data_IF_061231944870
#
_entry.id   IF_061231944870
#
_cell.length_a   1.000
_cell.length_b   1.000
_cell.length_c   1.000
_cell.angle_alpha   90.00
_cell.angle_beta   90.00
_cell.angle_gamma   90.00
#
_symmetry.space_group_name_H-M   'P 1'
#
loop_
_entity.id
_entity.type
_entity.pdbx_description
1 polymer ?
#
# COMPACT_ATOMS: atom_id res chain seq x y z
N UNK A 1 7.67 21.53 14.70
CA UNK A 1 6.20 21.35 14.52
C UNK A 1 5.91 22.12 14.76
N UNK A 2 5.15 23.57 14.03
CA UNK A 2 4.67 24.76 14.58
C UNK A 2 3.09 24.45 15.41
N UNK A 3 3.06 23.38 15.17
CA UNK A 3 1.38 23.10 15.63
C UNK A 3 1.67 22.56 17.04
N UNK A 4 2.67 21.38 17.21
CA UNK A 4 2.73 21.29 18.71
C UNK A 4 3.10 22.48 19.65
N UNK A 5 3.81 23.97 18.70
CA UNK A 5 4.48 24.81 19.69
C UNK A 5 2.71 25.88 20.09
N UNK A 6 1.70 25.58 18.94
CA UNK A 6 0.63 26.40 19.02
C UNK A 6 -0.16 25.77 20.08
N UNK A 7 -0.31 24.26 20.37
CA UNK A 7 -1.10 23.56 20.97
C UNK A 7 -0.60 23.98 23.13
N UNK A 8 0.97 23.94 23.15
CA UNK A 8 1.52 24.72 23.92
C UNK A 8 0.96 25.76 24.64
N UNK A 9 1.05 26.80 22.97
CA UNK A 9 0.44 28.39 23.72
C UNK A 9 -0.92 28.17 24.37
N UNK A 10 -1.64 27.25 23.61
CA UNK A 10 -3.28 26.99 24.33
C UNK A 10 -3.31 26.50 25.20
N UNK A 11 -2.50 25.86 25.88
CA UNK A 11 -2.63 25.04 27.39
C UNK A 11 -1.93 25.48 28.29
N UNK A 12 -1.56 26.41 27.70
CA UNK A 12 -0.65 27.27 28.83
C UNK A 12 -1.41 28.50 29.01
N UNK A 13 -2.02 28.92 27.86
CA UNK A 13 -2.99 30.08 28.36
C UNK A 13 -4.50 29.98 28.44
N UNK A 14 -4.68 27.96 29.08
CA UNK A 14 -6.26 28.06 29.62
C UNK A 14 -7.29 27.82 28.58
N UNK A 15 -6.54 27.72 27.20
CA UNK A 15 -8.15 27.49 26.24
C UNK A 15 -7.94 26.05 25.80
N UNK A 16 -8.58 25.49 26.58
CA UNK A 16 -8.99 24.41 26.62
C UNK A 16 -9.75 23.87 25.74
N UNK A 17 -10.74 24.42 25.07
CA UNK A 17 -11.37 24.44 23.74
C UNK A 17 -10.81 24.04 22.61
N UNK A 18 -10.02 25.49 22.44
CA UNK A 18 -8.73 25.36 21.12
C UNK A 18 -8.11 24.60 20.90
N UNK A 19 -7.85 24.21 22.02
CA UNK A 19 -6.35 22.77 22.58
C UNK A 19 -6.98 21.58 21.87
N UNK A 20 -8.11 21.27 22.28
CA UNK A 20 -8.90 20.10 21.87
C UNK A 20 -9.04 20.08 20.35
N UNK A 21 -9.64 20.90 19.81
CA UNK A 21 -10.00 21.25 18.63
C UNK A 21 -8.44 20.74 17.77
N UNK A 22 -7.35 21.61 18.07
CA UNK A 22 -6.41 21.06 17.62
C UNK A 22 -5.57 19.81 17.41
N UNK A 23 -5.72 19.03 18.62
CA UNK A 23 -5.61 17.82 18.86
C UNK A 23 -6.49 17.34 17.91
N UNK A 24 -7.40 17.01 17.33
CA UNK A 24 -8.30 16.46 16.52
C UNK A 24 -7.82 16.56 15.76
N UNK A 25 -7.19 17.73 15.01
CA UNK A 25 -6.87 18.05 13.36
C UNK A 25 -5.55 17.35 13.33
N UNK A 26 -4.60 17.32 14.87
CA UNK A 26 -3.26 16.50 14.21
C UNK A 26 -3.53 14.76 14.34
N UNK A 27 -4.69 14.85 14.68
CA UNK A 27 -4.41 13.35 14.72
C UNK A 27 -5.36 12.87 13.39
N UNK A 28 -6.50 13.56 12.70
CA UNK A 28 -6.41 13.77 11.00
C UNK A 28 -5.53 13.58 10.22
N UNK A 29 -4.69 14.21 10.43
CA UNK A 29 -3.67 14.66 9.93
C UNK A 29 -2.54 13.83 10.25
N UNK A 30 -2.04 13.11 11.06
CA UNK A 30 -1.58 11.82 11.36
C UNK A 30 -2.18 10.58 10.56
N UNK A 31 -3.30 10.12 10.79
CA UNK A 31 -4.11 9.50 9.79
C UNK A 31 -4.14 9.21 8.20
N UNK A 32 -4.56 10.68 7.80
CA UNK A 32 -4.11 10.67 6.52
C UNK A 32 -2.80 10.53 5.75
N UNK A 33 -1.67 10.78 6.21
CA UNK A 33 -0.53 10.59 6.28
C UNK A 33 -0.21 9.09 6.28
N UNK A 34 -0.59 8.45 7.07
CA UNK A 34 -0.46 7.24 7.22
C UNK A 34 -1.11 5.92 5.88
N UNK A 35 -2.36 6.63 5.62
CA UNK A 35 -2.83 6.15 4.64
C UNK A 35 -2.34 6.19 3.04
N UNK A 36 -1.97 7.57 2.92
CA UNK A 36 -1.22 8.01 1.56
C UNK A 36 0.11 7.38 2.05
N UNK A 37 0.55 6.92 2.55
CA UNK A 37 1.96 5.98 2.69
C UNK A 37 1.38 4.53 2.39
N UNK A 38 0.34 4.31 2.80
CA UNK A 38 -0.04 2.39 2.14
C UNK A 38 -0.49 2.67 1.16
N UNK A 39 -1.11 3.94 0.60
CA UNK A 39 -1.27 3.90 -0.82
C UNK A 39 -0.45 3.71 -1.77
N UNK A 40 1.14 4.50 -1.46
CA UNK A 40 2.11 4.47 -2.14
C UNK A 40 2.95 2.95 -2.02
N UNK A 41 2.50 1.83 -1.01
CA UNK A 41 2.77 0.64 -1.28
C UNK A 41 1.92 -0.16 -2.15
N UNK A 42 0.42 0.79 -2.44
CA UNK A 42 -0.14 -0.12 -3.12
C UNK A 42 -0.04 -0.38 -4.76
N UNK A 43 0.11 1.36 -4.88
CA UNK A 43 0.72 1.57 -5.74
C UNK A 43 2.35 0.46 -6.70
N UNK A 44 3.32 0.55 -5.92
CA UNK A 44 4.01 0.14 -5.56
C UNK A 44 4.14 -1.60 -6.22
N UNK A 45 3.21 -2.17 -4.74
CA UNK A 45 2.62 -3.55 -5.29
C UNK A 45 1.90 -3.88 -6.41
N UNK A 46 0.91 -3.14 -6.41
CA UNK A 46 0.62 -3.54 -7.96
C UNK A 46 1.17 -3.51 -9.48
N UNK A 47 1.79 -2.05 -9.40
CA UNK A 47 2.81 -1.75 -10.51
C UNK A 47 4.11 -3.05 -10.89
N UNK A 48 4.51 -3.82 -9.94
CA UNK A 48 5.29 -5.27 -9.71
C UNK A 48 4.06 -6.41 -10.19
N UNK A 49 2.98 -6.86 -9.52
CA UNK A 49 2.09 -7.51 -9.93
C UNK A 49 1.66 -7.58 -11.82
N UNK A 50 1.75 -6.48 -12.32
CA UNK A 50 1.27 -6.00 -13.36
C UNK A 50 2.12 -6.28 -14.36
N UNK A 51 4.02 -6.28 -13.84
CA UNK A 51 4.95 -6.76 -14.56
C UNK A 51 5.27 -8.00 -14.53
N UNK A 52 5.10 -9.03 -13.40
CA UNK A 52 4.73 -10.10 -12.91
C UNK A 52 3.57 -10.85 -13.94
N UNK A 53 2.72 -10.83 -14.43
CA UNK A 53 1.71 -11.01 -15.38
C UNK A 53 1.97 -10.75 -16.72
N UNK A 54 2.27 -9.03 -16.92
CA UNK A 54 2.64 -8.92 -18.12
C UNK A 54 3.96 -9.86 -18.86
N UNK A 55 4.81 -10.04 -17.89
CA UNK A 55 6.07 -10.83 -18.60
C UNK A 55 6.23 -12.47 -18.39
N UNK A 56 5.20 -12.59 -17.77
CA UNK A 56 5.46 -13.91 -17.57
C UNK A 56 5.92 -14.80 -16.45
N UNK A 57 6.82 -13.92 -15.51
CA UNK A 57 7.97 -14.04 -14.74
C UNK A 57 7.99 -13.54 -14.40
N UNK A 58 8.70 -14.04 -12.50
CA UNK A 58 8.94 -13.09 -11.79
C UNK A 58 10.86 -13.09 -11.65
N UNK A 59 11.43 -11.93 -11.13
CA UNK A 59 12.54 -12.24 -10.96
C UNK A 59 12.84 -11.31 -9.60
N UNK A 60 14.12 -11.50 -8.99
CA UNK A 60 14.30 -11.32 -7.40
C UNK A 60 14.29 -9.85 -7.01
N UNK A 61 14.70 -8.82 -7.84
CA UNK A 61 13.99 -7.39 -7.59
C UNK A 61 12.83 -7.38 -7.31
N UNK A 62 12.22 -7.82 -8.14
CA UNK A 62 11.01 -7.23 -8.28
C UNK A 62 9.91 -8.24 -7.27
N UNK A 63 10.23 -9.73 -6.74
CA UNK A 63 9.94 -10.10 -5.55
C UNK A 63 10.33 -9.33 -4.15
N UNK A 64 11.45 -8.99 -4.13
CA UNK A 64 11.82 -8.11 -3.38
C UNK A 64 11.10 -6.65 -2.71
N UNK A 65 10.42 -6.19 -4.06
CA UNK A 65 9.82 -5.06 -3.93
C UNK A 65 8.24 -4.94 -3.70
N UNK A 66 8.16 -6.60 -4.09
CA UNK A 66 6.59 -7.31 -3.45
C UNK A 66 6.73 -7.29 -1.87
N UNK A 67 7.41 -8.37 -1.43
CA UNK A 67 7.69 -8.10 -0.15
C UNK A 67 7.80 -7.12 0.53
N UNK A 68 8.87 -5.97 0.60
CA UNK A 68 8.91 -4.64 0.79
C UNK A 68 7.31 -4.16 1.10
N UNK A 69 6.91 -4.23 0.19
CA UNK A 69 5.45 -3.42 -0.03
C UNK A 69 4.28 -4.10 1.08
N UNK A 70 4.19 -5.27 0.49
CA UNK A 70 3.53 -5.89 1.50
C UNK A 70 3.69 -5.91 3.35
N UNK A 71 5.38 -6.14 3.33
CA UNK A 71 5.65 -5.79 4.89
C UNK A 71 5.29 -4.29 5.28
N UNK A 72 5.87 -3.33 4.48
CA UNK A 72 5.57 -2.03 4.56
C UNK A 72 4.10 -1.67 5.15
N UNK A 73 3.12 -2.26 4.24
CA UNK A 73 1.72 -1.98 3.92
C UNK A 73 1.38 -2.83 5.56
N UNK A 74 1.69 -3.43 6.17
CA UNK A 74 1.32 -4.71 7.39
C UNK A 74 1.94 -3.46 8.49
N UNK A 75 3.23 -3.09 8.56
CA UNK A 75 3.47 -2.71 9.84
C UNK A 75 2.81 -1.12 9.69
N UNK A 76 2.20 -0.01 8.45
CA UNK A 76 1.81 1.29 8.93
C UNK A 76 0.51 1.23 9.04
N UNK A 77 -0.13 0.13 8.55
CA UNK A 77 -1.31 -0.43 8.48
C UNK A 77 -2.08 -0.81 10.22
N UNK A 78 -1.39 -1.18 10.97
CA UNK A 78 -1.46 -1.97 12.21
C UNK A 78 -1.35 -0.74 13.14
N UNK A 79 -2.56 0.08 13.67
CA UNK A 79 -2.44 1.26 14.75
C UNK A 79 -2.25 0.86 16.16
N UNK A 80 -3.16 -0.69 16.56
CA UNK A 80 -2.98 -1.17 17.67
C UNK A 80 -2.90 -2.65 17.75
N UNK A 81 -3.01 -3.21 19.00
CA UNK A 81 -3.28 -4.88 18.98
C UNK A 81 -3.98 -5.67 18.03
N UNK A 82 -5.08 -4.81 17.67
CA UNK A 82 -6.20 -5.49 16.92
C UNK A 82 -7.00 -4.20 15.91
N UNK A 83 -6.15 -3.12 15.98
CA UNK A 83 -6.89 -2.16 15.01
C UNK A 83 -6.32 -1.78 14.31
N UNK A 84 -6.98 -1.68 12.97
CA UNK A 84 -6.34 -0.97 11.81
C UNK A 84 -6.82 0.32 10.70
N UNK A 85 -6.07 0.95 10.15
CA UNK A 85 -6.46 1.84 9.68
C UNK A 85 -7.43 1.94 8.54
N UNK A 86 -7.43 0.54 7.44
CA UNK A 86 -8.23 0.32 6.58
C UNK A 86 -8.23 -1.71 7.16
N UNK A 87 -9.29 -1.74 7.19
CA UNK A 87 -9.90 -2.94 7.71
C UNK A 87 -10.04 -3.95 6.34
N UNK A 88 -9.64 -5.43 6.79
CA UNK A 88 -9.83 -6.31 6.43
C UNK A 88 -10.61 -6.52 5.24
N UNK A 89 -11.90 -5.94 4.87
CA UNK A 89 -12.48 -5.68 4.00
C UNK A 89 -13.04 -4.46 3.07
N UNK A 90 -12.07 -3.71 3.60
CA UNK A 90 -11.76 -2.08 3.36
C UNK A 90 -11.47 -1.32 2.06
N UNK A 91 -10.35 -2.52 1.51
CA UNK A 91 -9.42 -2.33 0.34
C UNK A 91 -9.82 -2.19 -0.84
N UNK A 92 -11.37 -2.65 -1.61
CA UNK A 92 -11.39 -2.52 -2.53
C UNK A 92 -11.36 -1.10 -3.15
N UNK A 93 -11.99 0.48 -2.51
CA UNK A 93 -11.56 1.86 -3.35
C UNK A 93 -10.07 1.91 -3.68
N UNK A 94 -9.15 1.69 -2.55
CA UNK A 94 -7.47 1.61 -2.36
C UNK A 94 -7.10 0.60 -3.87
N UNK A 95 -7.41 -0.50 -3.68
CA UNK A 95 -7.22 -1.05 -4.93
C UNK A 95 -7.49 -0.34 -6.43
N UNK A 96 -8.75 -0.09 -6.26
CA UNK A 96 -9.31 0.22 -7.43
C UNK A 96 -8.71 2.01 -7.78
N UNK A 97 -8.32 2.57 -6.74
CA UNK A 97 -7.80 3.57 -7.53
C UNK A 97 -5.86 3.48 -7.46
N UNK A 98 -5.22 2.78 -7.53
CA UNK A 98 -3.65 2.59 -7.00
C UNK A 98 -3.53 1.61 -8.13
N UNK A 99 -4.27 0.87 -8.69
CA UNK A 99 -4.30 -0.06 -9.96
C UNK A 99 -3.71 0.96 -11.30
N UNK A 100 -4.72 2.32 -11.52
CA UNK A 100 -4.65 3.21 -12.64
C UNK A 100 -3.29 4.15 -12.38
N UNK A 101 -2.94 4.09 -11.20
CA UNK A 101 -1.60 4.72 -10.66
C UNK A 101 -0.54 3.83 -11.27
N UNK A 102 -0.65 2.69 -10.76
CA UNK A 102 0.15 1.19 -10.53
C UNK A 102 0.46 1.06 -12.50
N UNK A 103 -0.46 1.08 -13.55
CA UNK A 103 -0.68 0.53 -14.67
C UNK A 103 0.33 2.25 -15.31
N UNK A 104 0.62 3.14 -15.06
CA UNK A 104 1.38 3.94 -15.55
C UNK A 104 2.71 4.10 -15.37
N UNK A 105 3.15 3.43 -13.74
CA UNK A 105 4.18 3.24 -14.01
C UNK A 105 4.70 2.08 -14.19
N UNK A 106 4.52 0.94 -14.12
CA UNK A 106 4.68 -0.41 -15.12
C UNK A 106 5.10 -0.18 -16.33
N UNK A 107 4.09 0.95 -16.93
CA UNK A 107 4.33 1.06 -18.79
C UNK A 107 5.56 1.54 -18.43
N UNK A 108 7.06 2.30 -17.51
CA UNK A 108 7.69 3.27 -17.49
C UNK A 108 8.96 2.21 -17.31
N UNK A 109 8.52 1.17 -16.76
CA UNK A 109 9.48 0.23 -15.76
C UNK A 109 9.53 -1.15 -16.59
N UNK A 110 8.04 -1.79 -17.45
CA UNK A 110 8.14 -2.73 -17.65
C UNK A 110 8.95 -2.98 -19.38
N UNK A 111 9.56 -4.20 -19.26
CA UNK A 111 10.27 -3.99 -20.90
C UNK A 111 10.95 -3.25 -21.41
N UNK A 112 11.86 -2.64 -20.18
CA UNK A 112 12.95 -0.93 -19.78
C UNK A 112 12.01 -0.26 -20.94
N UNK A 113 10.22 0.07 -20.45
CA UNK A 113 9.80 1.50 -21.07
C UNK A 113 9.58 1.15 -22.19
N UNK A 114 9.35 -0.04 -23.02
CA UNK A 114 9.29 0.29 -24.95
C UNK A 114 8.05 0.07 -24.79
N UNK A 115 6.67 -0.16 -23.71
CA UNK A 115 5.27 -0.27 -24.30
C UNK A 115 4.42 1.04 -23.59
N UNK A 116 3.38 1.53 -24.54
CA UNK A 116 2.84 2.51 -23.66
C UNK A 116 1.12 1.60 -22.95
N UNK A 117 1.19 2.50 -21.94
CA UNK A 117 0.03 2.15 -21.48
C UNK A 117 -0.49 0.96 -21.53
N UNK A 118 -1.45 1.96 -22.87
CA UNK A 118 -2.18 0.66 -23.70
C UNK A 118 -2.06 -0.53 -24.28
N UNK A 119 -0.58 -0.47 -24.61
CA UNK A 119 0.44 -1.77 -25.20
C UNK A 119 0.30 -2.55 -23.93
N UNK A 120 0.99 -2.00 -22.65
CA UNK A 120 0.76 -2.92 -21.72
C UNK A 120 -0.78 -3.83 -20.93
N UNK A 121 -2.10 -2.80 -21.35
CA UNK A 121 -2.76 -2.83 -20.52
C UNK A 121 -3.32 -4.09 -21.29
N UNK A 122 -2.95 -4.53 -22.56
CA UNK A 122 -3.06 -5.91 -23.37
C UNK A 122 -2.44 -7.00 -22.67
N UNK A 123 -1.58 -6.90 -21.97
CA UNK A 123 -0.69 -8.44 -21.61
C UNK A 123 -0.90 -8.30 -20.08
N UNK A 124 -1.97 -7.85 -19.39
CA UNK A 124 -2.43 -8.26 -18.40
C UNK A 124 -3.80 -8.50 -18.12
N UNK A 125 -4.64 -8.81 -16.96
CA UNK A 125 -5.75 -9.18 -16.54
C UNK A 125 -5.97 -8.09 -15.37
N UNK A 126 -6.25 -7.03 -15.58
CA UNK A 126 -7.19 -5.64 -14.10
C UNK A 126 -7.32 -6.68 -13.02
N UNK A 127 -8.54 -7.64 -13.39
CA UNK A 127 -9.41 -7.97 -11.97
C UNK A 127 -8.36 -9.10 -11.74
N UNK A 128 -7.44 -9.67 -11.90
CA UNK A 128 -6.61 -10.81 -11.83
C UNK A 128 -5.60 -9.66 -10.97
N UNK A 129 -5.32 -8.99 -11.24
CA UNK A 129 -4.09 -7.93 -10.43
C UNK A 129 -4.91 -7.20 -9.16
N UNK A 130 -5.90 -6.77 -9.17
CA UNK A 130 -6.35 -6.46 -8.09
C UNK A 130 -7.02 -7.72 -7.16
N UNK A 131 -7.47 -9.14 -7.71
CA UNK A 131 -7.13 -9.86 -6.30
C UNK A 131 -6.17 -10.21 -5.87
N UNK A 132 -5.15 -10.82 -6.82
CA UNK A 132 -3.51 -10.82 -6.31
C UNK A 132 -3.39 -9.80 -4.97
N UNK A 133 -3.29 -8.40 -5.57
CA UNK A 133 -3.26 -7.93 -4.45
C UNK A 133 -4.11 -8.32 -2.97
N UNK A 134 -5.50 -7.87 -3.53
CA UNK A 134 -5.89 -8.26 -2.18
C UNK A 134 -5.82 -9.25 -1.46
N UNK A 135 -5.62 -10.80 -1.87
CA UNK A 135 -5.00 -11.97 -1.32
C UNK A 135 -3.51 -11.39 -0.55
N UNK A 136 -2.73 -11.12 -0.95
CA UNK A 136 -1.43 -10.57 -0.47
C UNK A 136 -1.96 -9.53 0.64
N UNK A 137 -2.88 -8.42 0.70
CA UNK A 137 -3.31 -7.48 1.53
C UNK A 137 -3.76 -8.26 2.91
N UNK A 138 -4.27 -9.88 2.59
CA UNK A 138 -5.10 -10.51 3.77
C UNK A 138 -3.89 -11.36 4.40
N UNK A 139 -2.68 -11.86 3.83
CA UNK A 139 -1.84 -12.39 4.87
C UNK A 139 -1.13 -11.00 5.78
N UNK A 140 -1.27 -10.20 5.42
CA UNK A 140 -1.54 -8.91 6.64
C UNK A 140 -1.61 -8.76 7.62
N UNK A 141 -3.12 -9.42 7.61
CA UNK A 141 -4.11 -9.75 8.55
C UNK A 141 -3.71 -10.85 9.53
N UNK A 142 -3.34 -12.04 8.81
CA UNK A 142 -3.21 -13.20 9.09
C UNK A 142 -1.87 -13.64 9.81
N UNK A 143 -1.19 -13.55 9.21
CA UNK A 143 0.32 -13.92 9.17
C UNK A 143 1.31 -12.77 9.92
N UNK A 144 2.24 -13.75 11.07
CA UNK A 144 3.16 -12.53 11.54
C UNK A 144 4.22 -12.04 10.47
N UNK A 145 4.97 -11.42 10.48
CA UNK A 145 5.28 -10.12 9.40
C UNK A 145 7.07 -11.28 9.17
N UNK A 146 7.16 -11.83 10.03
CA UNK A 146 8.77 -12.56 9.82
C UNK A 146 8.42 -13.47 8.91
N UNK A 147 7.01 -13.95 8.90
CA UNK A 147 6.73 -15.23 7.70
C UNK A 147 6.15 -14.81 6.55
N UNK A 148 6.00 -13.18 6.83
CA UNK A 148 5.82 -12.71 5.11
C UNK A 148 6.24 -13.13 3.87
N UNK A 149 7.65 -12.97 3.61
CA UNK A 149 8.41 -12.73 2.89
C UNK A 149 8.95 -14.16 2.45
N UNK A 150 8.50 -15.59 3.04
CA UNK A 150 8.42 -16.68 2.91
C UNK A 150 6.94 -16.87 1.82
N UNK A 151 5.96 -16.42 2.65
CA UNK A 151 4.82 -17.58 2.28
C UNK A 151 4.36 -16.21 0.81
N UNK A 152 4.82 -15.29 0.57
CA UNK A 152 4.87 -14.26 -0.40
C UNK A 152 5.53 -15.11 -1.43
N UNK A 153 7.02 -15.52 -1.52
CA UNK A 153 7.53 -16.55 -2.35
C UNK A 153 6.16 -17.62 -2.91
N UNK A 154 6.22 -18.31 -1.99
CA UNK A 154 5.25 -19.52 -2.23
C UNK A 154 3.90 -19.22 -3.12
N UNK A 155 3.10 -18.28 -3.17
CA UNK A 155 2.56 -17.67 -3.18
C UNK A 155 2.11 -17.20 -5.06
N UNK A 156 3.45 -16.71 -5.07
CA UNK A 156 4.13 -16.23 -6.45
C UNK A 156 4.56 -17.05 -7.37
N UNK A 157 5.21 -18.28 -6.38
CA UNK A 157 5.49 -19.55 -7.38
C UNK A 157 4.57 -20.65 -8.02
N UNK A 158 3.65 -20.59 -6.65
CA UNK A 158 2.62 -21.97 -7.49
C UNK A 158 1.39 -21.20 -8.20
N UNK A 159 1.65 -20.41 -8.94
CA UNK A 159 0.29 -19.58 -10.12
C UNK A 159 1.27 -19.52 -11.25
N UNK A 160 0.54 -20.14 -12.60
CA UNK A 160 0.80 -19.82 -14.13
C UNK A 160 0.82 -18.44 -14.11
N UNK A 161 1.76 -17.83 -14.88
CA UNK A 161 1.50 -16.91 -15.38
C UNK A 161 0.53 -16.03 -16.08
#
# INVERSE_FOLDING_TARGET
MEELAQLRQLLVAGNTREAIALVDELEEMSKKAIIRNIESYLVLLLAHLIKYQAEQRIINSWLASIVNAVVGIKKLNLRDKNSYYIKEDDWNDYLEEAIELASLEAAKEAFGGIYSVEQLSTKFNRDRVIKMGFQLLQLTYQEETKKLPQIIREFLSDRPT
#
